data_IF_784978068819
#
_entry.id   IF_784978068819
#
_cell.length_a   1.000
_cell.length_b   1.000
_cell.length_c   1.000
_cell.angle_alpha   90.00
_cell.angle_beta   90.00
_cell.angle_gamma   90.00
#
_symmetry.space_group_name_H-M   'P 1'
#
loop_
_entity.id
_entity.type
_entity.pdbx_description
1 polymer ?
#
# COMPACT_ATOMS: atom_id res chain seq x y z
N UNK A 1 -15.67 -11.21 -17.11
CA UNK A 1 -16.11 -12.26 -17.24
C UNK A 1 -17.12 -12.14 -15.60
N UNK A 2 -18.33 -12.39 -15.71
CA UNK A 2 -19.33 -12.33 -14.59
C UNK A 2 -19.45 -13.42 -13.70
N UNK A 3 -19.06 -12.80 -12.22
CA UNK A 3 -18.91 -13.57 -11.32
C UNK A 3 -20.43 -13.87 -10.55
N UNK A 4 -21.73 -13.34 -11.37
CA UNK A 4 -23.21 -13.39 -10.83
C UNK A 4 -23.41 -15.22 -10.87
N UNK A 5 -22.50 -15.96 -11.55
CA UNK A 5 -23.61 -17.47 -11.56
C UNK A 5 -22.60 -18.19 -10.47
N UNK A 6 -21.88 -18.04 -9.99
CA UNK A 6 -21.44 -18.80 -9.02
C UNK A 6 -22.19 -18.88 -7.18
N UNK A 7 -23.46 -18.27 -6.99
CA UNK A 7 -24.12 -18.28 -5.87
C UNK A 7 -25.67 -18.75 -5.85
N UNK A 8 -25.78 -19.84 -7.02
CA UNK A 8 -27.26 -20.54 -7.25
C UNK A 8 -26.54 -21.96 -8.27
N UNK A 9 -25.73 -23.09 -7.55
CA UNK A 9 -25.89 -24.83 -7.85
C UNK A 9 -25.62 -25.30 -6.21
N UNK A 10 -26.26 -25.08 -5.26
CA UNK A 10 -26.40 -26.25 -4.51
C UNK A 10 -26.75 -27.37 -4.73
N UNK A 11 -26.10 -28.42 -5.35
CA UNK A 11 -26.38 -29.74 -5.13
C UNK A 11 -25.40 -30.56 -5.10
N UNK A 12 -24.95 -31.39 -3.86
CA UNK A 12 -23.51 -31.97 -2.97
C UNK A 12 -22.59 -32.29 -4.36
N UNK A 13 -21.32 -31.65 -3.92
CA UNK A 13 -20.17 -31.88 -4.01
C UNK A 13 -19.78 -32.55 -2.57
N UNK A 14 -19.31 -33.46 -2.22
CA UNK A 14 -18.38 -33.72 -0.98
C UNK A 14 -17.40 -32.83 -1.24
N UNK A 15 -17.17 -32.32 -0.27
CA UNK A 15 -16.40 -31.51 -0.37
C UNK A 15 -14.77 -32.98 0.56
N UNK A 16 -13.89 -32.82 -0.18
CA UNK A 16 -13.08 -33.96 0.70
C UNK A 16 -12.64 -33.55 1.48
N UNK A 17 -13.21 -34.63 2.89
CA UNK A 17 -12.55 -34.49 4.29
C UNK A 17 -10.73 -34.26 4.27
N UNK A 18 -10.60 -33.05 3.69
CA UNK A 18 -8.95 -33.11 4.27
C UNK A 18 -8.25 -33.91 5.26
N UNK A 19 -7.97 -34.58 5.35
CA UNK A 19 -7.09 -35.51 6.60
C UNK A 19 -6.26 -34.60 6.87
N UNK A 20 -6.39 -34.64 8.55
CA UNK A 20 -4.89 -33.87 8.86
C UNK A 20 -3.92 -34.50 8.40
N UNK A 21 -2.50 -33.87 8.66
CA UNK A 21 -1.14 -34.37 8.29
C UNK A 21 -0.73 -35.38 9.53
N UNK A 22 -0.40 -36.85 8.16
CA UNK A 22 -0.09 -37.69 9.06
C UNK A 22 1.44 -37.22 9.07
N UNK A 23 2.21 -38.66 9.77
CA UNK A 23 3.80 -38.39 10.30
C UNK A 23 4.53 -38.74 8.80
N UNK A 24 3.94 -39.88 8.04
CA UNK A 24 4.65 -39.63 7.03
C UNK A 24 4.44 -38.40 5.88
N UNK A 25 3.45 -37.85 5.76
CA UNK A 25 3.62 -36.44 4.69
C UNK A 25 4.64 -35.52 5.17
N UNK A 26 4.40 -35.50 6.92
CA UNK A 26 4.97 -34.37 7.44
C UNK A 26 6.78 -34.50 6.87
N UNK A 27 7.22 -35.52 7.66
CA UNK A 27 8.50 -36.30 6.26
C UNK A 27 9.04 -35.71 5.36
N UNK A 28 8.03 -36.21 4.37
CA UNK A 28 8.16 -35.85 2.85
C UNK A 28 8.02 -34.21 2.70
N UNK A 29 7.58 -33.73 3.42
CA UNK A 29 7.24 -32.32 3.20
C UNK A 29 8.36 -31.21 3.76
N UNK A 30 8.89 -31.87 4.97
CA UNK A 30 10.07 -30.85 5.66
C UNK A 30 11.21 -31.14 5.30
N UNK A 31 11.49 -32.61 4.41
CA UNK A 31 12.88 -32.85 4.15
C UNK A 31 13.85 -32.10 3.39
N UNK A 32 13.07 -30.76 2.30
CA UNK A 32 13.81 -30.22 1.55
C UNK A 32 14.59 -29.04 2.75
N UNK A 33 13.57 -29.05 3.64
CA UNK A 33 13.82 -27.69 4.75
C UNK A 33 14.98 -28.15 5.87
N UNK A 34 15.09 -29.25 5.58
CA UNK A 34 15.77 -29.57 6.64
C UNK A 34 17.15 -29.79 6.57
N UNK A 35 17.42 -29.81 5.06
CA UNK A 35 18.48 -30.10 4.36
C UNK A 35 19.60 -28.82 4.22
N UNK A 36 18.52 -27.69 4.35
CA UNK A 36 19.33 -26.41 5.08
C UNK A 36 18.93 -25.81 6.19
N UNK A 37 19.06 -26.50 6.77
CA UNK A 37 19.14 -26.40 8.53
C UNK A 37 17.35 -25.30 9.06
N UNK A 38 16.91 -25.65 8.25
CA UNK A 38 15.36 -25.16 8.74
C UNK A 38 14.91 -26.60 9.76
N UNK A 39 14.60 -26.37 10.97
CA UNK A 39 13.76 -27.69 11.65
C UNK A 39 12.26 -27.14 12.15
N UNK A 40 11.57 -28.18 11.92
CA UNK A 40 9.98 -27.64 12.01
C UNK A 40 9.43 -26.96 13.57
N UNK A 41 8.78 -26.51 13.74
CA UNK A 41 8.35 -26.42 15.16
C UNK A 41 6.78 -27.05 15.18
N UNK A 42 6.93 -28.20 15.75
CA UNK A 42 5.44 -29.00 15.95
C UNK A 42 4.76 -28.20 16.61
N UNK A 43 5.24 -27.65 18.13
CA UNK A 43 3.73 -26.64 19.00
C UNK A 43 3.41 -26.03 17.95
N UNK A 44 4.16 -24.91 17.11
CA UNK A 44 3.13 -23.41 16.63
C UNK A 44 2.38 -24.44 15.06
N UNK A 45 2.92 -25.66 15.23
CA UNK A 45 2.53 -26.69 13.67
C UNK A 45 1.12 -26.76 13.88
N UNK A 46 0.06 -26.44 12.75
CA UNK A 46 -1.29 -27.38 12.78
C UNK A 46 -1.75 -28.26 11.86
N UNK A 47 -1.53 -29.57 12.31
CA UNK A 47 -1.84 -30.56 11.20
C UNK A 47 -3.28 -30.92 10.75
N UNK A 48 -4.29 -29.97 11.13
CA UNK A 48 -5.40 -30.32 10.81
C UNK A 48 -5.92 -29.11 10.08
N UNK A 49 -4.87 -28.08 10.37
CA UNK A 49 -5.38 -27.16 8.71
C UNK A 49 -4.29 -27.32 8.24
N UNK A 50 -2.90 -28.57 7.96
CA UNK A 50 -2.10 -28.66 7.16
C UNK A 50 -1.20 -27.51 7.44
N UNK A 51 -0.67 -27.27 8.15
CA UNK A 51 0.60 -25.77 8.46
C UNK A 51 1.15 -26.71 8.90
N UNK A 52 2.96 -26.07 9.03
CA UNK A 52 3.90 -26.35 9.34
C UNK A 52 4.50 -24.86 9.69
N UNK A 53 5.28 -25.03 10.51
CA UNK A 53 5.53 -23.48 11.28
C UNK A 53 7.17 -24.05 11.33
N UNK A 54 7.79 -22.97 11.34
CA UNK A 54 9.56 -23.67 11.12
C UNK A 54 9.88 -22.81 12.33
N UNK A 55 11.26 -22.74 12.92
CA UNK A 55 11.91 -22.27 14.04
C UNK A 55 12.19 -21.28 13.68
N UNK A 56 12.39 -20.32 14.36
CA UNK A 56 12.47 -18.73 13.87
C UNK A 56 14.09 -18.98 13.71
N UNK A 57 14.53 -18.12 12.72
CA UNK A 57 16.37 -17.90 12.66
C UNK A 57 16.33 -16.49 12.49
N UNK A 58 17.73 -16.17 13.30
CA UNK A 58 17.81 -14.66 13.27
C UNK A 58 19.48 -14.46 12.54
N UNK A 59 19.13 -13.52 11.80
CA UNK A 59 19.75 -12.88 10.45
C UNK A 59 20.39 -11.42 11.45
N UNK A 60 21.77 -12.11 11.72
CA UNK A 60 22.59 -10.77 12.37
C UNK A 60 22.57 -9.76 11.19
N UNK A 61 22.49 -8.51 11.40
CA UNK A 61 22.99 -7.18 10.60
C UNK A 61 24.50 -7.41 10.04
N UNK A 62 24.48 -6.96 8.73
CA UNK A 62 25.42 -6.64 8.43
C UNK A 62 26.17 -4.95 8.81
N UNK A 63 26.91 -4.82 9.40
CA UNK A 63 27.93 -3.33 10.23
C UNK A 63 27.95 -2.49 8.71
N UNK A 64 27.31 -2.86 7.52
CA UNK A 64 27.38 -1.66 6.42
C UNK A 64 26.32 -1.06 6.31
N UNK A 65 25.15 -1.45 6.70
CA UNK A 65 23.92 -0.97 6.24
C UNK A 65 23.37 -0.44 7.63
N UNK A 66 22.86 1.37 7.53
CA UNK A 66 22.67 1.88 8.54
C UNK A 66 21.34 1.58 9.63
N UNK A 67 20.69 0.26 9.34
CA UNK A 67 19.21 0.07 10.22
C UNK A 67 19.45 -0.82 11.77
N UNK A 68 20.82 -1.37 11.63
CA UNK A 68 20.94 -1.52 13.39
C UNK A 68 20.22 -2.68 13.73
N UNK A 69 19.08 -3.28 13.25
CA UNK A 69 18.02 -4.27 13.97
C UNK A 69 18.80 -5.92 13.57
N UNK A 70 18.47 -6.52 14.78
CA UNK A 70 18.44 -7.90 13.82
C UNK A 70 16.60 -8.35 13.34
N UNK A 71 17.17 -9.43 12.39
CA UNK A 71 15.57 -9.73 11.68
C UNK A 71 15.54 -10.82 12.47
N UNK A 72 14.74 -11.28 12.97
CA UNK A 72 13.73 -12.14 12.90
C UNK A 72 13.52 -13.08 12.01
N UNK A 73 13.35 -14.45 11.48
CA UNK A 73 13.13 -15.11 10.43
C UNK A 73 12.06 -16.34 10.75
N UNK A 74 10.80 -16.24 9.61
CA UNK A 74 9.93 -17.25 10.92
C UNK A 74 9.49 -18.12 8.96
N UNK A 75 9.84 -19.28 8.38
CA UNK A 75 9.22 -19.75 7.76
C UNK A 75 7.53 -20.29 7.85
N UNK A 76 6.55 -20.41 7.30
CA UNK A 76 5.52 -21.22 6.91
C UNK A 76 5.33 -21.89 6.07
N UNK A 77 5.12 -22.81 6.19
CA UNK A 77 4.46 -23.88 4.87
C UNK A 77 2.65 -24.11 5.08
N UNK A 78 1.93 -23.71 4.31
CA UNK A 78 1.05 -24.25 3.96
C UNK A 78 0.74 -25.42 2.70
N UNK A 79 -0.31 -26.45 3.07
CA UNK A 79 -0.21 -27.27 2.03
C UNK A 79 -2.18 -28.00 2.11
N UNK A 80 -2.54 -26.84 1.68
CA UNK A 80 -4.01 -27.08 1.54
C UNK A 80 -4.52 -27.91 1.08
N UNK A 81 -3.61 -28.37 -0.06
CA UNK A 81 -4.15 -29.49 -1.04
C UNK A 81 -2.82 -30.27 -1.62
N UNK A 82 -2.94 -31.87 -1.48
CA UNK A 82 -1.97 -32.30 -2.32
C UNK A 82 -1.32 -31.57 -3.91
N UNK A 83 -0.11 -31.41 -3.89
CA UNK A 83 0.77 -31.35 -4.89
C UNK A 83 0.16 -29.34 -5.00
N UNK A 84 -0.05 -28.80 -4.05
CA UNK A 84 -0.02 -27.22 -3.98
C UNK A 84 0.28 -26.93 -2.31
N UNK A 85 1.24 -26.06 -2.19
CA UNK A 85 2.20 -25.62 -0.70
C UNK A 85 1.94 -24.24 -1.41
N UNK A 86 1.81 -23.01 -0.18
CA UNK A 86 2.13 -22.29 -0.32
C UNK A 86 3.20 -21.73 0.69
N UNK A 87 4.50 -21.54 0.78
CA UNK A 87 5.75 -21.08 1.47
C UNK A 87 5.83 -19.54 1.77
N UNK A 88 5.58 -18.85 3.16
CA UNK A 88 5.47 -17.53 3.24
C UNK A 88 6.77 -17.73 4.36
N UNK A 89 7.90 -16.25 3.71
CA UNK A 89 8.56 -16.23 5.37
C UNK A 89 8.25 -14.87 5.82
N UNK A 90 7.99 -14.71 6.91
CA UNK A 90 7.63 -13.43 7.53
C UNK A 90 8.94 -13.19 8.45
N UNK A 91 9.57 -12.18 8.03
CA UNK A 91 10.88 -11.05 8.99
C UNK A 91 9.99 -9.92 9.74
N UNK A 92 10.26 -9.95 11.25
CA UNK A 92 10.25 -9.21 11.84
C UNK A 92 11.56 -8.44 12.25
N UNK A 93 11.66 -7.37 12.61
CA UNK A 93 12.85 -6.21 13.10
C UNK A 93 12.33 -6.18 14.63
N UNK A 94 13.36 -5.75 15.52
CA UNK A 94 12.94 -5.76 16.74
C UNK A 94 12.07 -4.52 16.96
N UNK A 95 12.41 -3.21 16.44
CA UNK A 95 11.57 -2.42 15.91
C UNK A 95 9.72 -2.87 15.96
N UNK A 96 9.48 -4.10 15.71
CA UNK A 96 8.41 -4.43 15.26
C UNK A 96 7.93 -4.49 13.99
N UNK A 97 8.37 -3.57 12.91
CA UNK A 97 8.33 -4.30 11.56
C UNK A 97 8.33 -5.42 11.17
N UNK A 98 7.36 -5.09 9.93
CA UNK A 98 6.88 -6.84 9.55
C UNK A 98 7.11 -6.61 8.29
N UNK A 99 7.45 -7.95 7.42
CA UNK A 99 7.63 -8.02 6.11
C UNK A 99 7.46 -9.50 5.69
N UNK A 100 6.55 -9.66 4.88
CA UNK A 100 6.62 -11.16 4.10
C UNK A 100 6.46 -10.76 2.52
N UNK A 101 7.24 -12.17 2.78
CA UNK A 101 7.14 -13.06 1.27
C UNK A 101 6.82 -14.34 0.85
N UNK A 102 5.40 -14.49 -0.18
CA UNK A 102 4.92 -15.49 -0.32
C UNK A 102 5.46 -16.07 -1.71
N UNK A 103 5.59 -17.82 -1.55
CA UNK A 103 5.85 -17.96 -3.25
C UNK A 103 4.75 -19.52 -3.09
N UNK A 104 4.31 -19.85 -4.39
CA UNK A 104 3.51 -21.17 -4.48
C UNK A 104 3.90 -22.25 -5.20
N UNK A 105 3.85 -23.17 -5.42
CA UNK A 105 3.92 -24.21 -6.25
C UNK A 105 3.69 -25.89 -5.89
N UNK A 106 4.09 -27.08 -6.05
CA UNK A 106 4.31 -28.07 -6.42
C UNK A 106 5.49 -28.75 -5.31
N UNK A 107 6.73 -28.39 -6.31
CA UNK A 107 8.45 -28.19 -5.55
C UNK A 107 8.38 -27.94 -4.28
N UNK A 108 8.23 -27.97 -3.21
CA UNK A 108 9.26 -27.40 -1.97
C UNK A 108 10.62 -27.21 -1.90
N UNK A 109 11.24 -27.66 -2.96
CA UNK A 109 12.71 -27.68 -3.06
C UNK A 109 12.99 -26.25 -3.29
N UNK A 110 12.19 -25.95 -4.98
CA UNK A 110 12.21 -24.73 -5.66
C UNK A 110 11.85 -23.82 -4.90
N UNK A 111 10.52 -23.96 -4.14
CA UNK A 111 9.50 -22.73 -3.55
C UNK A 111 10.87 -21.97 -2.85
N UNK A 112 11.61 -22.97 -1.82
CA UNK A 112 12.57 -22.53 -0.77
C UNK A 112 13.47 -21.86 -1.40
N UNK A 113 14.12 -22.48 -2.48
CA UNK A 113 15.49 -21.91 -3.26
C UNK A 113 14.71 -20.08 -3.85
N UNK A 114 13.55 -20.16 -4.26
CA UNK A 114 13.02 -19.00 -4.50
C UNK A 114 12.74 -17.82 -3.72
N UNK A 115 12.29 -18.57 -2.33
CA UNK A 115 12.42 -17.36 -1.05
C UNK A 115 14.15 -17.15 -0.64
N UNK A 116 15.19 -18.04 -0.56
CA UNK A 116 16.75 -17.48 -0.46
C UNK A 116 16.93 -16.89 -1.25
N UNK A 117 16.64 -16.70 -2.87
CA UNK A 117 17.22 -16.04 -3.95
C UNK A 117 16.86 -14.37 -3.12
N UNK A 118 15.73 -13.87 -2.52
CA UNK A 118 15.63 -12.53 -1.84
C UNK A 118 16.51 -12.84 -0.50
N UNK A 119 17.34 -12.06 -0.57
CA UNK A 119 18.29 -11.65 0.94
C UNK A 119 17.33 -10.86 1.80
N UNK A 120 16.61 -11.35 2.96
CA UNK A 120 16.11 -10.23 4.05
C UNK A 120 16.44 -9.17 4.14
N UNK A 121 17.32 -8.54 3.87
CA UNK A 121 17.93 -7.07 3.89
C UNK A 121 17.10 -6.21 2.85
N UNK A 122 16.99 -6.72 1.91
CA UNK A 122 16.08 -6.55 0.74
C UNK A 122 14.67 -6.06 1.01
N UNK A 123 14.48 -6.86 1.86
CA UNK A 123 12.29 -6.38 2.64
C UNK A 123 13.10 -5.27 3.19
N UNK A 124 14.33 -4.62 3.93
CA UNK A 124 13.94 -3.51 4.70
C UNK A 124 15.16 -2.60 4.62
N UNK A 125 14.75 -1.77 3.11
CA UNK A 125 15.37 -0.78 2.71
C UNK A 125 14.92 0.60 3.50
N UNK A 126 16.25 1.41 3.41
CA UNK A 126 16.36 2.56 4.30
C UNK A 126 16.47 3.73 3.32
N UNK A 127 15.35 4.41 3.71
CA UNK A 127 15.11 5.68 2.43
C UNK A 127 14.92 6.99 3.20
N UNK A 128 16.21 7.75 3.08
CA UNK A 128 16.47 9.18 4.18
C UNK A 128 16.50 8.44 5.42
N UNK A 129 17.06 7.50 5.72
CA UNK A 129 16.88 7.24 7.23
C UNK A 129 15.80 6.84 7.91
N UNK A 130 14.76 6.35 7.47
CA UNK A 130 13.45 5.71 7.87
C UNK A 130 13.80 4.34 7.24
N UNK A 131 13.63 3.42 7.79
CA UNK A 131 13.72 1.93 7.57
C UNK A 131 11.97 1.19 6.87
N UNK A 132 11.95 0.91 5.93
CA UNK A 132 10.87 0.32 5.17
C UNK A 132 10.44 -1.14 5.28
N UNK A 133 9.18 -1.60 5.63
CA UNK A 133 8.80 -3.08 5.40
C UNK A 133 8.54 -3.57 4.14
N UNK A 134 9.16 -4.58 3.30
CA UNK A 134 8.72 -4.72 2.13
C UNK A 134 8.33 -5.54 1.77
N UNK A 135 6.76 -6.26 1.49
CA UNK A 135 6.09 -7.72 1.45
C UNK A 135 5.66 -8.03 0.03
N UNK A 136 6.15 -8.93 -0.61
CA UNK A 136 6.14 -9.39 -1.91
C UNK A 136 5.12 -10.78 -1.86
N UNK A 137 4.95 -11.15 -3.37
CA UNK A 137 4.60 -12.55 -3.61
C UNK A 137 5.21 -12.72 -4.95
N UNK A 138 6.42 -13.68 -4.86
CA UNK A 138 7.09 -14.61 -5.71
C UNK A 138 6.23 -14.88 -7.09
N UNK A 139 6.66 -14.95 -8.22
CA UNK A 139 6.19 -14.59 -9.43
C UNK A 139 7.06 -15.37 -10.18
N UNK A 140 6.91 -17.01 -10.29
CA UNK A 140 8.29 -17.72 -11.32
C UNK A 140 8.25 -17.19 -12.73
N UNK A 141 9.18 -16.49 -12.89
CA UNK A 141 9.78 -16.04 -14.22
C UNK A 141 9.71 -17.23 -15.53
N UNK A 142 8.78 -17.10 -16.47
CA UNK A 142 7.77 -17.89 -17.38
C UNK A 142 8.94 -18.30 -18.64
N UNK A 143 10.02 -17.57 -18.46
CA UNK A 143 10.84 -18.04 -19.66
C UNK A 143 11.84 -19.01 -19.91
N UNK A 144 11.65 -19.63 -21.10
CA UNK A 144 11.83 -21.01 -21.28
C UNK A 144 13.21 -21.08 -21.67
N UNK A 145 14.43 -19.90 -21.85
CA UNK A 145 15.41 -19.94 -22.33
C UNK A 145 16.75 -19.66 -21.67
N UNK A 146 16.12 -19.63 -20.09
CA UNK A 146 17.66 -19.74 -19.25
C UNK A 146 16.47 -20.45 -17.99
N UNK A 147 16.05 -21.48 -17.95
CA UNK A 147 15.96 -22.32 -16.76
C UNK A 147 16.17 -22.55 -15.80
N UNK A 148 16.48 -21.07 -14.80
CA UNK A 148 16.47 -21.32 -13.23
C UNK A 148 15.02 -21.35 -13.03
N UNK A 149 14.85 -22.34 -12.08
CA UNK A 149 13.26 -22.41 -11.21
C UNK A 149 13.87 -21.15 -10.26
N UNK A 150 14.73 -21.10 -9.39
CA UNK A 150 14.68 -20.11 -8.74
C UNK A 150 14.55 -18.58 -9.18
N UNK A 151 14.66 -18.27 -10.54
CA UNK A 151 14.39 -17.01 -10.88
C UNK A 151 13.11 -16.34 -11.14
N UNK A 152 12.33 -15.47 -10.26
CA UNK A 152 11.38 -15.29 -9.74
C UNK A 152 11.28 -13.21 -10.12
N UNK A 153 9.87 -12.90 -10.19
CA UNK A 153 9.61 -11.51 -10.47
C UNK A 153 8.99 -11.03 -9.04
N UNK A 154 9.22 -10.33 -8.45
CA UNK A 154 8.14 -9.16 -7.32
C UNK A 154 7.38 -8.87 -7.73
N UNK A 155 5.99 -9.44 -7.19
CA UNK A 155 4.98 -8.98 -7.10
C UNK A 155 4.63 -7.73 -5.86
N UNK A 156 4.53 -6.70 -5.86
CA UNK A 156 4.63 -6.24 -4.40
C UNK A 156 3.28 -6.52 -3.96
N UNK A 157 3.21 -6.35 -2.75
CA UNK A 157 1.98 -6.42 -1.86
C UNK A 157 1.85 -5.11 -0.95
N UNK A 158 2.33 -4.70 -0.12
CA UNK A 158 2.59 -4.06 0.72
C UNK A 158 3.74 -3.36 1.32
N UNK A 159 3.93 -1.99 1.64
CA UNK A 159 4.96 -1.40 2.29
C UNK A 159 4.76 -0.48 3.42
N UNK A 160 5.47 -1.32 4.56
CA UNK A 160 4.80 -0.18 5.29
C UNK A 160 6.48 0.59 6.27
N UNK A 161 6.00 1.65 7.36
CA UNK A 161 6.96 2.73 7.17
C UNK A 161 6.65 3.13 8.83
N UNK A 162 7.30 3.26 9.96
CA UNK A 162 7.04 4.51 10.90
C UNK A 162 7.79 5.50 10.77
N UNK A 163 7.22 6.59 10.87
CA UNK A 163 7.85 8.29 10.59
C UNK A 163 7.11 9.08 11.27
N UNK A 164 8.11 9.58 12.35
CA UNK A 164 7.78 11.00 12.86
C UNK A 164 6.07 10.52 14.08
N UNK A 165 6.31 9.34 14.81
CA UNK A 165 4.72 8.60 15.10
C UNK A 165 3.32 8.85 14.10
N UNK A 166 3.93 8.59 12.91
CA UNK A 166 3.12 8.00 12.25
C UNK A 166 3.16 6.75 11.30
N UNK A 167 2.02 5.31 11.29
CA UNK A 167 2.37 4.42 10.42
C UNK A 167 2.07 4.63 9.30
N UNK A 168 2.93 4.59 8.12
CA UNK A 168 2.49 4.35 7.01
C UNK A 168 2.50 3.12 6.22
N UNK A 169 1.13 2.99 5.58
CA UNK A 169 1.09 1.48 5.17
C UNK A 169 0.69 1.82 3.31
N UNK A 170 1.10 1.86 2.73
CA UNK A 170 0.68 1.37 1.33
C UNK A 170 0.61 0.34 0.70
N UNK A 171 -0.61 -0.37 0.27
CA UNK A 171 -0.84 -1.36 -0.30
C UNK A 171 -0.74 -1.31 -2.11
N UNK A 172 -0.24 -2.69 -2.48
CA UNK A 172 -0.83 -2.77 -4.36
C UNK A 172 -2.09 -2.94 -4.83
N UNK A 173 -2.46 -2.16 -5.65
CA UNK A 173 -4.29 -2.55 -5.87
C UNK A 173 -4.48 -3.91 -6.30
N UNK A 174 -5.60 -4.41 -5.97
CA UNK A 174 -6.14 -5.38 -5.58
C UNK A 174 -7.03 -6.07 -6.97
N UNK A 175 -6.83 -5.06 -7.86
CA UNK A 175 -7.67 -5.06 -9.35
C UNK A 175 -6.63 -4.23 -10.45
N UNK A 176 -6.36 -4.92 -11.42
CA UNK A 176 -5.46 -4.13 -12.79
C UNK A 176 -6.29 -3.21 -12.85
N UNK A 177 -5.63 -2.11 -12.81
CA UNK A 177 -5.91 -0.37 -13.44
C UNK A 177 -6.65 0.27 -12.35
N UNK A 178 -6.49 -0.48 -10.60
CA UNK A 178 -6.96 0.29 -9.59
C UNK A 178 -5.66 1.36 -9.44
N UNK A 179 -6.03 1.96 -8.88
CA UNK A 179 -4.61 2.69 -8.02
C UNK A 179 -4.16 2.07 -7.01
N UNK A 180 -3.35 2.16 -6.48
CA UNK A 180 -2.21 2.01 -5.51
C UNK A 180 -2.83 2.62 -3.79
N UNK A 181 -3.27 2.27 -2.62
CA UNK A 181 -3.99 2.41 -1.93
C UNK A 181 -2.70 3.09 -0.40
N UNK A 182 -2.82 4.27 -0.15
CA UNK A 182 -1.94 4.87 1.16
C UNK A 182 -2.76 5.08 2.59
N UNK A 183 -2.33 4.36 3.63
CA UNK A 183 -2.85 5.15 4.65
C UNK A 183 -2.05 5.67 5.69
N UNK A 184 -2.18 6.79 5.97
CA UNK A 184 -1.34 7.16 7.19
C UNK A 184 -2.15 7.31 8.37
N UNK A 185 -1.58 6.64 9.50
CA UNK A 185 -2.03 6.40 10.58
C UNK A 185 -1.12 6.98 11.89
N UNK A 186 -2.05 8.18 13.09
CA UNK A 186 -0.72 8.79 13.83
C UNK A 186 -1.21 7.68 14.96
N UNK A 187 0.01 7.77 15.82
CA UNK A 187 0.29 6.95 16.67
C UNK A 187 -0.72 7.21 17.83
N UNK A 188 -0.85 8.46 17.57
CA UNK A 188 -1.42 9.34 18.58
C UNK A 188 -2.55 10.14 18.51
N UNK A 189 -3.52 9.77 19.01
CA UNK A 189 -4.76 10.50 18.58
C UNK A 189 -5.20 11.76 18.27
N UNK A 190 -6.29 12.61 17.24
CA UNK A 190 -6.56 13.46 17.08
C UNK A 190 -5.31 14.20 16.45
N UNK A 191 -4.27 13.84 15.85
CA UNK A 191 -3.27 14.73 14.75
C UNK A 191 -4.06 15.11 13.61
N UNK A 192 -4.19 15.72 13.03
CA UNK A 192 -4.65 16.70 12.27
C UNK A 192 -3.71 16.99 10.78
N UNK A 193 -3.71 16.59 9.90
CA UNK A 193 -2.59 16.53 8.27
C UNK A 193 -3.55 17.34 7.59
N UNK A 194 -2.47 18.19 6.62
CA UNK A 194 -3.37 18.51 5.36
C UNK A 194 -3.97 17.73 4.43
N UNK A 195 -4.83 17.66 3.81
CA UNK A 195 -5.51 16.92 2.60
C UNK A 195 -4.38 16.93 1.54
N UNK A 196 -3.60 18.30 1.40
CA UNK A 196 -2.41 18.22 0.09
C UNK A 196 -1.38 17.68 0.30
N UNK A 197 -1.06 17.37 1.59
CA UNK A 197 0.09 16.20 2.56
C UNK A 197 1.04 15.74 1.43
N UNK A 198 0.37 14.73 0.71
CA UNK A 198 1.03 14.11 -0.18
C UNK A 198 1.31 14.66 -1.66
N UNK A 199 -0.37 14.95 -2.05
CA UNK A 199 -0.87 15.89 -3.28
C UNK A 199 0.22 16.73 -3.79
N UNK A 200 1.03 17.50 -3.07
CA UNK A 200 1.86 18.58 -3.97
C UNK A 200 2.98 17.32 -4.31
N UNK A 201 2.82 16.06 -4.43
CA UNK A 201 3.74 15.34 -5.07
C UNK A 201 3.98 15.53 -6.51
N UNK A 202 2.55 15.65 -6.71
CA UNK A 202 1.86 15.65 -8.56
C UNK A 202 0.22 15.20 -8.52
N UNK A 203 0.44 14.76 -9.72
CA UNK A 203 -0.87 14.31 -10.30
C UNK A 203 -1.33 12.51 -9.96
N UNK A 204 -0.12 11.78 -10.05
CA UNK A 204 -0.28 10.53 -9.28
C UNK A 204 -0.80 10.05 -7.93
N UNK A 205 -0.23 11.27 -6.87
CA UNK A 205 -1.11 11.11 -5.06
C UNK A 205 -1.79 12.32 -5.18
N UNK A 206 -3.65 11.27 -4.93
CA UNK A 206 -4.34 12.06 -4.38
C UNK A 206 -4.38 13.00 -3.07
N UNK A 207 -5.00 13.44 -3.02
CA UNK A 207 -5.57 14.10 -1.60
C UNK A 207 -5.75 13.37 -0.66
N UNK A 208 -5.38 13.74 0.58
CA UNK A 208 -5.82 12.36 1.60
C UNK A 208 -7.58 12.89 2.21
N UNK A 209 -7.50 11.92 2.43
CA UNK A 209 -9.18 12.20 3.66
C UNK A 209 -8.87 11.23 4.37
N UNK A 210 -9.97 12.20 5.70
CA UNK A 210 -9.84 11.70 6.85
C UNK A 210 -10.52 10.59 6.83
N UNK A 211 -9.87 9.46 7.77
CA UNK A 211 -10.68 7.95 7.25
C UNK A 211 -10.91 7.54 9.25
N UNK A 212 -11.72 6.36 9.59
CA UNK A 212 -12.03 6.45 11.11
C UNK A 212 -10.15 6.20 11.51
N UNK A 213 -9.33 5.50 11.50
CA UNK A 213 -8.21 5.16 12.23
C UNK A 213 -7.11 6.72 11.52
N UNK A 214 -6.79 7.09 10.55
CA UNK A 214 -6.16 7.94 10.39
C UNK A 214 -6.54 9.28 8.92
N UNK A 215 -5.57 9.02 8.07
CA UNK A 215 -5.73 9.11 6.79
C UNK A 215 -5.46 8.64 5.50
N UNK A 216 -6.43 8.47 4.86
CA UNK A 216 -6.24 7.75 3.24
C UNK A 216 -6.12 8.50 1.93
N UNK A 217 -5.38 7.49 1.02
CA UNK A 217 -4.89 8.38 -0.16
C UNK A 217 -4.94 7.15 -1.15
N UNK A 218 -4.98 7.67 -2.30
CA UNK A 218 -5.05 6.75 -3.68
C UNK A 218 -3.42 7.39 -4.26
N UNK A 219 -2.62 6.19 -4.64
CA UNK A 219 -1.64 6.55 -5.51
C UNK A 219 -1.86 6.22 -7.01
N UNK A 220 -1.86 6.84 -8.21
CA UNK A 220 -1.87 6.40 -9.49
C UNK A 220 -0.69 5.64 -10.02
N UNK A 221 -0.83 4.46 -10.64
CA UNK A 221 0.61 3.76 -10.68
C UNK A 221 0.06 3.24 -12.21
N UNK A 222 0.90 3.14 -13.47
CA UNK A 222 1.07 2.30 -14.84
C UNK A 222 1.95 1.20 -14.57
N UNK A 223 1.30 0.27 -15.91
CA UNK A 223 1.98 -1.09 -15.89
C UNK A 223 1.51 -2.37 -15.82
N UNK A 224 2.39 -2.83 -15.86
CA UNK A 224 1.65 -4.88 -15.45
C UNK A 224 2.98 -5.79 -14.84
N UNK A 225 2.54 -6.80 -14.05
CA UNK A 225 3.53 -7.86 -13.09
C UNK A 225 4.58 -6.77 -12.79
N UNK A 226 6.01 -7.60 -12.68
CA UNK A 226 7.13 -6.69 -12.84
C UNK A 226 7.30 -5.16 -13.06
N UNK A 227 6.82 -4.44 -13.42
CA UNK A 227 6.69 -3.13 -13.80
C UNK A 227 6.14 -1.96 -12.75
N UNK A 228 4.63 -3.04 -12.68
CA UNK A 228 3.72 -2.35 -11.81
C UNK A 228 4.73 -2.31 -10.26
N UNK A 229 5.27 -3.16 -9.72
CA UNK A 229 5.55 -3.23 -8.27
C UNK A 229 6.57 -2.70 -8.39
N UNK A 230 8.07 -2.01 -9.66
CA UNK A 230 8.61 -1.00 -9.19
C UNK A 230 8.13 0.06 -9.52
N UNK A 231 6.95 0.38 -10.17
CA UNK A 231 6.08 1.78 -10.47
C UNK A 231 5.59 2.09 -9.10
N UNK A 232 4.80 1.25 -8.09
CA UNK A 232 5.28 1.23 -6.63
C UNK A 232 5.68 1.74 -5.69
N UNK A 233 7.30 0.73 -5.77
CA UNK A 233 8.46 0.93 -4.87
C UNK A 233 9.10 1.88 -5.09
N UNK A 234 9.02 2.83 -6.56
CA UNK A 234 9.27 3.97 -6.69
C UNK A 234 8.38 5.25 -5.97
N UNK A 235 7.57 5.12 -5.81
CA UNK A 235 6.33 6.08 -5.35
C UNK A 235 6.30 5.74 -3.93
N UNK A 236 6.47 4.82 -3.26
CA UNK A 236 6.72 4.60 -1.91
C UNK A 236 7.96 5.04 -1.37
N UNK A 237 8.95 4.65 -2.00
CA UNK A 237 10.34 5.73 -1.74
C UNK A 237 10.28 7.25 -1.60
N UNK A 238 9.57 7.51 -2.76
CA UNK A 238 9.08 9.32 -3.01
C UNK A 238 8.19 10.17 -2.18
N UNK A 239 7.32 8.65 -1.54
CA UNK A 239 6.58 8.88 -0.52
C UNK A 239 6.87 9.03 0.81
N UNK A 240 8.06 8.36 1.05
CA UNK A 240 8.80 7.80 2.52
C UNK A 240 9.42 9.25 2.59
N UNK A 241 10.62 9.43 1.76
CA UNK A 241 11.43 10.49 1.66
C UNK A 241 10.61 12.14 1.96
N UNK A 242 9.59 12.23 1.39
CA UNK A 242 8.71 13.47 1.36
C UNK A 242 8.58 13.42 2.86
N UNK A 243 7.54 12.47 3.37
CA UNK A 243 7.37 12.27 5.01
C UNK A 243 8.36 12.56 5.58
N UNK A 244 9.19 12.18 5.91
CA UNK A 244 10.60 12.15 6.72
C UNK A 244 11.16 13.81 6.68
N UNK A 245 11.15 13.97 5.57
CA UNK A 245 11.41 15.58 5.46
C UNK A 245 10.67 16.42 5.93
N UNK A 246 9.30 16.27 6.10
CA UNK A 246 8.02 16.89 6.03
C UNK A 246 7.54 17.08 7.36
N UNK A 247 7.58 15.81 7.89
CA UNK A 247 7.17 15.45 9.45
C UNK A 247 8.27 15.33 10.10
N UNK A 248 9.64 15.84 10.17
CA UNK A 248 11.22 16.48 11.03
C UNK A 248 10.92 17.89 10.90
N UNK A 249 10.25 18.64 10.40
CA UNK A 249 9.72 20.03 10.53
C UNK A 249 8.96 20.56 11.03
N UNK A 250 8.87 21.82 11.66
CA UNK A 250 7.19 22.34 11.67
C UNK A 250 6.38 22.12 11.47
N UNK A 251 4.97 22.18 11.37
CA UNK A 251 3.79 22.19 10.01
C UNK A 251 3.86 23.67 9.15
N UNK A 252 4.67 24.58 10.03
CA UNK A 252 4.67 25.86 9.27
C UNK A 252 5.63 25.80 8.06
N UNK A 253 6.52 25.46 8.65
CA UNK A 253 7.79 25.13 7.38
C UNK A 253 7.02 24.37 6.07
N UNK A 254 6.32 23.33 5.82
CA UNK A 254 5.38 22.80 5.19
C UNK A 254 4.90 23.69 4.07
N UNK A 255 3.91 24.72 4.81
CA UNK A 255 3.33 25.70 4.43
C UNK A 255 4.23 26.76 3.10
N UNK A 256 5.59 27.35 3.80
CA UNK A 256 6.28 28.22 3.43
C UNK A 256 6.92 27.46 2.34
N UNK A 257 7.49 25.97 2.44
CA UNK A 257 8.53 25.53 1.46
C UNK A 257 7.51 24.90 0.20
N UNK A 258 6.10 24.51 -0.03
CA UNK A 258 5.19 24.14 -0.89
C UNK A 258 4.49 25.09 -1.00
N UNK A 259 4.09 26.30 -0.69
CA UNK A 259 3.45 27.22 -0.79
C UNK A 259 2.80 26.70 -2.00
N UNK A 260 3.67 26.94 -3.27
CA UNK A 260 3.13 27.11 -4.76
C UNK A 260 2.77 25.63 -5.02
N UNK A 261 3.17 24.42 -4.66
CA UNK A 261 2.56 23.23 -4.54
C UNK A 261 1.70 23.05 -4.15
N UNK A 262 1.20 23.51 -3.29
CA UNK A 262 -0.42 23.34 -2.50
C UNK A 262 -1.31 24.24 -3.48
N UNK A 263 -0.84 25.49 -3.26
CA UNK A 263 -1.90 26.15 -4.58
C UNK A 263 -2.23 25.40 -5.88
N UNK A 264 -0.96 24.90 -6.68
CA UNK A 264 -1.44 24.10 -7.51
C UNK A 264 -2.07 22.59 -7.39
N UNK A 265 -2.34 21.84 -6.26
CA UNK A 265 -3.28 21.44 -5.56
C UNK A 265 -4.77 21.45 -5.56
N UNK A 266 -4.73 22.77 -5.29
CA UNK A 266 -5.88 23.53 -5.39
C UNK A 266 -6.68 24.09 -6.26
N UNK A 267 -5.87 24.46 -7.33
CA UNK A 267 -6.01 25.01 -8.73
C UNK A 267 -6.58 23.01 -9.61
N UNK A 268 -5.98 22.03 -8.84
CA UNK A 268 -6.33 20.81 -9.90
C UNK A 268 -7.73 20.39 -9.27
N UNK A 269 -7.91 20.64 -7.89
CA UNK A 269 -9.07 20.05 -7.04
C UNK A 269 -10.11 21.24 -7.50
N UNK A 270 -9.93 22.27 -8.19
CA UNK A 270 -11.49 23.16 -8.81
C UNK A 270 -11.45 22.82 -10.23
N UNK A 271 -10.94 22.17 -10.75
CA UNK A 271 -10.30 22.14 -12.30
C UNK A 271 -11.68 21.58 -12.63
N UNK A 272 -12.41 20.41 -12.04
CA UNK A 272 -13.87 19.78 -12.44
C UNK A 272 -15.18 21.33 -12.29
N UNK A 273 -15.12 21.94 -11.06
CA UNK A 273 -16.06 23.08 -11.01
C UNK A 273 -15.72 24.09 -11.73
N UNK A 274 -14.59 24.61 -12.44
CA UNK A 274 -14.44 25.28 -13.16
C UNK A 274 -14.89 25.15 -14.03
N UNK A 275 -14.80 23.45 -14.65
CA UNK A 275 -15.60 23.61 -16.23
C UNK A 275 -16.64 23.00 -16.45
N UNK A 276 -17.83 22.37 -15.18
CA UNK A 276 -19.15 22.69 -14.83
C UNK A 276 -19.90 24.21 -15.17
N UNK A 277 -18.90 25.22 -14.23
CA UNK A 277 -19.48 26.62 -13.96
C UNK A 277 -18.95 27.22 -15.40
N UNK A 278 -18.56 26.59 -16.56
CA UNK A 278 -17.93 27.07 -17.77
C UNK A 278 -18.78 26.82 -18.53
N UNK A 279 -19.26 25.34 -18.61
CA UNK A 279 -20.51 25.01 -19.29
C UNK A 279 -21.68 25.76 -18.68
N UNK A 280 -21.72 26.20 -17.97
CA UNK A 280 -23.10 26.62 -17.32
C UNK A 280 -23.31 28.18 -18.25
N UNK A 281 -21.99 29.08 -17.43
CA UNK A 281 -21.87 30.29 -18.31
C UNK A 281 -21.83 30.46 -19.70
N UNK A 282 -21.53 29.44 -20.09
CA UNK A 282 -21.28 29.35 -22.25
C UNK A 282 -22.75 28.74 -22.43
N UNK A 283 -23.48 28.23 -21.69
CA UNK A 283 -24.87 27.76 -22.16
C UNK A 283 -25.56 29.40 -22.13
N UNK A 284 -25.64 30.09 -20.58
CA UNK A 284 -26.45 30.77 -20.47
C UNK A 284 -25.86 32.18 -21.53
N UNK A 285 -24.42 32.16 -21.81
CA UNK A 285 -24.22 33.38 -22.61
C UNK A 285 -24.79 32.80 -24.47
N UNK A 286 -25.06 31.53 -24.73
CA UNK A 286 -25.35 31.39 -25.62
C UNK A 286 -27.34 31.85 -26.01
N UNK A 287 -27.69 32.11 -24.65
CA UNK A 287 -28.99 32.37 -24.62
C UNK A 287 -29.13 33.72 -25.18
N UNK A 288 -28.02 34.58 -25.40
CA UNK A 288 -27.78 36.27 -25.59
C UNK A 288 -27.71 36.33 -26.47
N UNK A 289 -27.20 35.42 -27.88
CA UNK A 289 -26.85 35.59 -28.92
C UNK A 289 -27.28 34.59 -30.44
N UNK A 290 -28.00 35.41 -30.58
CA UNK A 290 -29.13 34.80 -32.04
C UNK A 290 -28.09 34.04 -33.15
N UNK A 291 -27.77 32.48 -32.79
CA UNK A 291 -27.01 31.55 -33.61
C UNK A 291 -27.55 30.92 -34.99
N UNK A 292 -27.17 31.32 -35.89
CA UNK A 292 -27.78 30.53 -37.61
C UNK A 292 -28.03 29.05 -37.20
N UNK A 293 -29.12 28.80 -37.55
CA UNK A 293 -29.42 27.38 -37.48
C UNK A 293 -28.69 26.58 -38.46
N UNK A 294 -27.82 27.02 -39.38
CA UNK A 294 -26.50 26.45 -40.23
C UNK A 294 -25.30 26.65 -39.55
N UNK A 295 -25.52 27.06 -38.42
CA UNK A 295 -23.87 27.30 -37.39
C UNK A 295 -23.58 25.81 -37.09
N UNK A 296 -21.90 25.48 -37.30
CA UNK A 296 -21.57 24.45 -36.56
C UNK A 296 -21.21 24.71 -34.93
N UNK A 297 -22.03 25.79 -34.56
CA UNK A 297 -22.13 26.14 -33.35
C UNK A 297 -23.65 24.89 -33.33
N UNK A 298 -24.36 25.35 -33.83
CA UNK A 298 -25.74 24.36 -33.84
C UNK A 298 -25.68 22.92 -33.38
N UNK A 299 -24.31 22.82 -34.60
CA UNK A 299 -24.23 21.34 -34.10
C UNK A 299 -23.45 21.03 -33.14
N UNK A 300 -22.54 21.80 -32.60
CA UNK A 300 -22.07 21.22 -31.40
C UNK A 300 -22.81 21.26 -30.11
N UNK A 301 -23.76 22.25 -30.02
CA UNK A 301 -24.59 22.20 -29.31
C UNK A 301 -25.55 20.93 -29.31
N UNK A 302 -25.50 20.06 -30.43
CA UNK A 302 -26.92 19.02 -30.62
C UNK A 302 -26.10 17.75 -29.84
N UNK A 303 -24.69 18.08 -30.57
CA UNK A 303 -23.86 17.11 -30.15
C UNK A 303 -22.96 17.39 -28.29
N UNK A 304 -23.19 17.92 -27.92
CA UNK A 304 -22.84 18.12 -26.59
C UNK A 304 -22.87 17.58 -25.56
N UNK A 305 -24.79 16.84 -25.30
CA UNK A 305 -25.05 16.34 -24.42
C UNK A 305 -24.62 14.89 -24.65
N UNK A 306 -24.72 13.84 -25.45
CA UNK A 306 -24.14 12.60 -26.06
C UNK A 306 -22.34 12.69 -25.61
N UNK A 307 -21.35 13.70 -26.03
CA UNK A 307 -20.14 13.74 -26.24
C UNK A 307 -19.64 14.21 -24.39
N UNK A 308 -20.52 14.87 -23.76
CA UNK A 308 -19.96 15.20 -22.43
C UNK A 308 -20.57 13.87 -21.65
N UNK A 309 -21.72 13.00 -22.10
CA UNK A 309 -22.07 12.13 -21.44
C UNK A 309 -21.12 10.97 -21.97
N UNK A 310 -20.04 10.43 -22.70
CA UNK A 310 -18.95 9.85 -23.01
C UNK A 310 -17.82 10.46 -22.44
N UNK A 311 -17.70 11.35 -22.11
CA UNK A 311 -16.94 12.54 -21.02
C UNK A 311 -17.30 11.85 -19.67
N UNK A 312 -17.60 11.94 -19.42
CA UNK A 312 -18.40 11.72 -17.70
C UNK A 312 -18.39 10.26 -17.66
N UNK A 313 -18.97 9.19 -18.04
CA UNK A 313 -18.79 8.12 -18.05
C UNK A 313 -17.16 7.45 -18.36
N UNK A 314 -16.51 7.77 -19.17
CA UNK A 314 -15.42 7.37 -19.59
C UNK A 314 -14.47 7.61 -18.44
N UNK A 315 -14.98 8.29 -17.19
CA UNK A 315 -14.05 9.38 -15.87
C UNK A 315 -13.77 7.80 -14.94
N UNK A 316 -12.58 7.21 -14.57
CA UNK A 316 -12.74 6.32 -13.95
C UNK A 316 -13.05 6.26 -12.47
N UNK A 317 -12.80 7.44 -11.92
CA UNK A 317 -13.70 8.27 -10.76
C UNK A 317 -14.17 9.51 -10.98
N UNK A 318 -14.82 9.26 -10.06
CA UNK A 318 -16.15 10.30 -10.06
C UNK A 318 -15.29 11.89 -9.53
N UNK A 319 -15.28 13.04 -10.56
CA UNK A 319 -14.80 14.47 -9.40
C UNK A 319 -15.65 14.46 -8.37
N UNK A 320 -14.60 14.33 -7.45
CA UNK A 320 -15.28 15.18 -6.26
C UNK A 320 -15.59 16.54 -6.09
N UNK A 321 -16.60 17.11 -6.11
CA UNK A 321 -17.61 18.68 -6.55
C UNK A 321 -17.36 18.75 -5.19
N UNK A 322 -16.32 19.24 -4.62
CA UNK A 322 -15.72 19.30 -2.99
C UNK A 322 -15.56 21.28 -3.22
N UNK A 323 -15.83 22.17 -3.46
CA UNK A 323 -14.87 23.27 -3.13
C UNK A 323 -13.38 23.14 -2.37
N UNK A 324 -12.34 23.31 -2.48
CA UNK A 324 -11.22 22.90 -2.21
C UNK A 324 -10.70 23.87 -1.02
N UNK A 325 -10.56 23.35 0.16
CA UNK A 325 -10.10 24.52 1.28
C UNK A 325 -9.00 24.96 0.88
N UNK A 326 -8.82 26.60 0.85
CA UNK A 326 -7.74 27.07 0.30
C UNK A 326 -6.57 26.77 1.45
N UNK A 327 -4.88 26.88 1.17
CA UNK A 327 -3.55 26.34 1.24
C UNK A 327 -3.62 27.43 2.88
N UNK A 328 -4.28 27.05 3.93
CA UNK A 328 -3.56 27.50 5.23
C UNK A 328 -2.50 27.39 5.88
N UNK A 329 -1.99 28.36 6.16
CA UNK A 329 -0.36 28.60 7.56
C UNK A 329 -0.89 27.51 8.78
N UNK A 330 -0.52 26.37 9.11
CA UNK A 330 -0.57 25.65 10.33
C UNK A 330 0.72 26.54 11.45
N UNK A 331 -0.36 27.27 12.64
CA UNK A 331 0.57 27.83 13.42
C UNK A 331 0.84 26.82 14.59
N UNK A 332 0.23 25.64 14.76
CA UNK A 332 1.46 24.75 15.75
C UNK A 332 2.82 24.39 15.44
N UNK A 333 3.20 24.66 16.45
CA UNK A 333 4.91 24.06 16.75
C UNK A 333 4.92 22.70 16.60
N UNK A 334 4.46 21.47 16.65
CA UNK A 334 4.78 20.66 16.36
C UNK A 334 3.39 19.79 15.42
N UNK A 335 3.83 18.94 14.85
CA UNK A 335 2.55 18.22 13.83
C UNK A 335 1.64 17.35 14.97
N UNK A 336 2.47 16.68 16.14
CA UNK A 336 1.24 16.21 17.24
C UNK A 336 1.13 17.28 18.26
N UNK A 337 -0.31 17.17 18.75
CA UNK A 337 -0.65 17.95 20.04
C UNK A 337 0.42 17.37 21.12
N UNK A 338 0.84 18.35 21.77
CA UNK A 338 2.13 18.21 22.55
C UNK A 338 1.04 17.54 24.24
N UNK A 339 1.23 16.72 24.72
CA UNK A 339 -0.02 16.26 25.72
C UNK A 339 1.08 16.46 26.94
N UNK A 340 0.41 18.06 27.51
CA UNK A 340 1.55 18.25 28.36
C UNK A 340 1.15 17.53 29.59
N UNK A 341 2.00 17.01 29.68
CA UNK A 341 2.29 16.15 31.01
C UNK A 341 1.80 16.90 32.43
N UNK A 342 1.15 16.57 32.70
CA UNK A 342 0.77 17.27 33.93
C UNK A 342 1.98 17.65 35.17
N UNK A 343 2.40 18.73 35.28
CA UNK A 343 3.51 18.59 35.97
C UNK A 343 2.77 17.79 37.76
N UNK A 344 4.00 17.14 38.05
CA UNK A 344 3.04 16.39 39.13
C UNK A 344 2.40 17.48 40.35
N UNK A 345 1.50 17.70 40.67
CA UNK A 345 1.28 18.50 41.73
C UNK A 345 2.18 18.64 42.81
N UNK A 346 2.59 19.95 42.80
CA UNK A 346 3.30 20.47 44.30
C UNK A 346 2.66 20.28 45.48
N UNK A 347 3.22 18.67 45.88
CA UNK A 347 2.33 18.60 47.04
C UNK A 347 2.87 19.94 48.15
N UNK A 348 2.14 20.61 48.67
CA UNK A 348 2.30 22.11 49.51
C UNK A 348 2.52 20.86 51.07
N UNK A 349 4.32 21.48 51.13
CA UNK A 349 4.28 20.51 52.39
C UNK A 349 3.98 21.68 53.33
N UNK A 350 2.37 22.11 54.30
CA UNK A 350 2.65 22.83 55.46
C UNK A 350 1.06 22.08 56.08
N UNK A 351 1.55 21.51 57.78
CA UNK A 351 0.56 21.28 58.17
C UNK A 351 -0.54 20.13 58.98
N UNK A 352 -0.50 19.64 59.55
CA UNK A 352 0.28 19.93 61.14
C UNK A 352 0.83 18.18 61.85
#
# INVERSE_FOLDING_TARGET
MNYARLLTASAGLDTPTMHPLTHHEILGLVQPFTRRDFHVDLAASDRINRRLVFKPVRHEHDEADHAGDDIHAILQLDSPRPGFSVLTRTLTLDSGLTATLETQGDDLGVLLAQIESVPPQQQFPSIDGTVVALSYRLIPRGDSRTSDPAAVDRDFLRGVAEISNFTLVMRAPLVKGYPAEIDLTPKTAGVAVPEDLLAVLGWAWSPLRKSKAGWSGKIKVRGSGAELSRAIEAKLETTVAHLTRTLSQPPAAFHEALSRARWGVALRRALPLLFFASLIVGAASLTLVEIPQDSIVNLLLMGAPPLLMIGAFGMRDIPSMEIPPFPRRMTHAAWHPQIETAAPPTVDAHQT
#
